data_IF_583982968870
#
_entry.id   IF_583982968870
#
_cell.length_a   1.000
_cell.length_b   1.000
_cell.length_c   1.000
_cell.angle_alpha   90.00
_cell.angle_beta   90.00
_cell.angle_gamma   90.00
#
_symmetry.space_group_name_H-M   'P 1'
#
loop_
_entity.id
_entity.type
_entity.pdbx_description
1 polymer ?
#
# COMPACT_ATOMS: atom_id res chain seq x y z
N UNK A 1 -29.38 -4.02 -5.91
CA UNK A 1 -30.09 -2.60 -6.13
C UNK A 1 -28.68 -1.74 -4.72
N UNK A 2 -28.11 -1.23 -5.45
CA UNK A 2 -26.95 -0.34 -4.37
C UNK A 2 -27.77 1.25 -4.71
N UNK A 3 -28.12 1.33 -3.63
CA UNK A 3 -29.25 2.85 -3.54
C UNK A 3 -27.88 4.01 -3.66
N UNK A 4 -27.47 4.20 -4.66
CA UNK A 4 -26.62 5.60 -4.73
C UNK A 4 -27.03 6.86 -3.77
N UNK A 5 -27.14 6.92 -2.65
CA UNK A 5 -27.56 7.80 -1.68
C UNK A 5 -26.50 9.12 -2.01
N UNK A 6 -26.75 10.05 -2.88
CA UNK A 6 -25.72 11.45 -3.16
C UNK A 6 -25.27 11.85 -2.05
N UNK A 7 -24.06 11.93 -2.09
CA UNK A 7 -22.72 12.83 -0.77
C UNK A 7 -23.81 14.32 -0.67
N UNK A 8 -23.97 14.53 0.32
CA UNK A 8 -24.79 15.97 0.58
C UNK A 8 -23.51 16.85 0.28
N UNK A 9 -23.31 17.24 -1.36
CA UNK A 9 -22.10 18.20 -1.61
C UNK A 9 -22.78 19.54 -0.78
N UNK A 10 -22.29 19.81 0.48
CA UNK A 10 -22.20 21.21 1.53
C UNK A 10 -21.29 22.15 0.66
N UNK A 11 -21.76 23.21 0.39
CA UNK A 11 -20.79 24.56 -0.60
C UNK A 11 -19.75 24.59 0.50
N UNK A 12 -18.13 24.33 -0.19
CA UNK A 12 -17.13 24.46 0.59
C UNK A 12 -17.22 25.96 1.20
N UNK A 13 -16.84 26.02 2.60
CA UNK A 13 -16.41 27.55 2.98
C UNK A 13 -14.88 27.35 3.10
N UNK A 14 -14.64 29.02 2.71
CA UNK A 14 -12.95 28.87 2.80
C UNK A 14 -12.78 30.14 4.47
N UNK A 15 -13.12 30.05 5.47
CA UNK A 15 -13.65 30.33 6.36
C UNK A 15 -12.34 29.77 7.13
N UNK A 16 -11.62 30.22 8.02
CA UNK A 16 -10.09 29.81 9.07
C UNK A 16 -10.52 28.59 9.59
N UNK A 17 -11.94 28.30 10.33
CA UNK A 17 -12.57 27.57 11.06
C UNK A 17 -13.14 26.27 10.40
N UNK A 18 -12.76 26.48 8.86
CA UNK A 18 -13.23 25.30 7.92
C UNK A 18 -11.74 24.74 7.39
N UNK A 19 -10.62 25.02 7.75
CA UNK A 19 -9.05 24.43 8.07
C UNK A 19 -8.67 23.62 8.90
N UNK A 20 -8.55 22.56 8.58
CA UNK A 20 -7.07 21.27 10.03
C UNK A 20 -6.39 21.48 9.60
N UNK A 21 -5.32 22.40 10.45
CA UNK A 21 -3.52 21.82 10.42
C UNK A 21 -3.66 20.52 10.60
N UNK A 22 -2.69 19.75 10.18
CA UNK A 22 -1.99 18.06 10.16
C UNK A 22 -0.39 18.21 10.33
N UNK A 23 -0.03 18.14 11.19
CA UNK A 23 1.70 18.22 11.73
C UNK A 23 2.42 17.33 11.89
N UNK A 24 3.38 16.83 10.74
CA UNK A 24 3.68 15.31 10.27
C UNK A 24 5.12 15.51 10.52
N UNK A 25 5.80 14.48 11.47
CA UNK A 25 7.25 14.11 11.34
C UNK A 25 7.67 14.89 12.61
N UNK A 26 8.72 13.46 13.26
CA UNK A 26 9.40 13.80 14.60
C UNK A 26 10.21 15.31 15.11
N UNK A 27 11.26 15.17 13.88
CA UNK A 27 12.60 16.40 13.70
C UNK A 27 11.98 17.34 12.32
N UNK A 28 11.87 18.39 12.77
CA UNK A 28 11.48 19.72 11.92
C UNK A 28 10.37 18.92 11.72
N UNK A 29 9.13 18.92 12.06
CA UNK A 29 8.02 18.50 11.43
C UNK A 29 7.02 19.86 10.46
N UNK A 30 6.78 19.34 9.20
CA UNK A 30 6.08 20.31 8.60
C UNK A 30 4.77 20.12 8.84
N UNK A 31 4.09 21.85 8.92
CA UNK A 31 2.40 21.58 8.43
C UNK A 31 1.87 21.72 7.11
N UNK A 32 0.55 21.15 7.11
CA UNK A 32 -0.08 20.71 6.31
C UNK A 32 -1.81 21.62 6.74
N UNK A 33 -2.11 22.67 5.62
CA UNK A 33 -3.34 23.35 6.26
C UNK A 33 -4.54 22.49 5.00
N UNK A 34 -5.27 22.01 5.76
CA UNK A 34 -6.20 20.87 4.96
C UNK A 34 -7.87 21.50 4.99
N UNK A 35 -8.46 21.36 4.51
CA UNK A 35 -10.22 21.59 4.59
C UNK A 35 -10.87 20.60 5.19
N UNK A 36 -11.05 20.61 6.26
CA UNK A 36 -11.41 19.82 7.20
C UNK A 36 -12.93 18.56 6.53
N UNK A 37 -13.48 19.41 5.73
CA UNK A 37 -14.68 18.51 5.05
C UNK A 37 -14.42 17.61 3.92
N UNK A 38 -13.04 17.86 3.59
CA UNK A 38 -12.66 16.80 2.29
C UNK A 38 -11.63 15.36 2.71
N UNK A 39 -10.69 15.68 4.05
CA UNK A 39 -10.08 14.86 4.64
C UNK A 39 -10.95 14.25 5.86
N UNK A 40 -12.22 14.72 6.09
CA UNK A 40 -12.92 13.81 7.26
C UNK A 40 -14.10 13.12 6.09
N UNK A 41 -14.34 13.75 4.89
CA UNK A 41 -14.66 12.59 4.40
C UNK A 41 -14.44 11.94 3.37
N UNK A 42 -12.98 11.71 3.17
CA UNK A 42 -12.26 10.59 3.19
C UNK A 42 -11.84 9.38 3.99
N UNK A 43 -11.38 9.85 5.09
CA UNK A 43 -10.79 9.60 5.83
C UNK A 43 -12.00 9.07 7.08
N UNK A 44 -11.60 8.07 7.61
CA UNK A 44 -12.67 7.87 8.90
C UNK A 44 -11.52 7.87 10.18
N UNK A 45 -10.29 8.12 9.76
CA UNK A 45 -9.49 8.36 10.94
C UNK A 45 -9.43 10.24 11.22
N UNK A 46 -9.78 10.79 10.55
CA UNK A 46 -9.75 12.56 10.41
C UNK A 46 -10.97 12.55 10.39
N UNK A 47 -11.93 11.65 10.58
CA UNK A 47 -13.59 12.28 10.99
C UNK A 47 -13.94 11.94 11.92
N UNK A 48 -13.09 11.02 12.85
CA UNK A 48 -13.09 10.47 14.18
C UNK A 48 -12.21 11.68 15.38
N UNK A 49 -11.42 12.16 14.99
CA UNK A 49 -10.52 13.13 15.29
C UNK A 49 -10.96 14.32 15.22
N UNK A 50 -11.75 14.92 14.38
CA UNK A 50 -12.71 15.98 14.35
C UNK A 50 -13.98 16.44 14.82
N UNK A 51 -14.72 15.20 15.02
CA UNK A 51 -15.86 14.70 15.57
C UNK A 51 -15.88 14.62 17.13
N UNK A 52 -14.84 14.04 17.54
CA UNK A 52 -14.99 13.56 19.22
C UNK A 52 -14.28 14.93 20.39
N UNK A 53 -14.58 14.32 21.26
CA UNK A 53 -14.76 15.58 22.35
C UNK A 53 -13.00 15.59 22.47
N UNK A 54 -12.11 15.67 21.63
CA UNK A 54 -10.32 15.55 22.14
C UNK A 54 -9.52 17.02 21.61
N UNK A 55 -8.55 17.14 22.41
CA UNK A 55 -7.92 18.00 22.32
C UNK A 55 -7.99 18.42 20.75
N UNK A 56 -7.36 17.65 19.81
CA UNK A 56 -7.35 17.63 18.29
C UNK A 56 -8.69 18.56 17.67
N UNK A 57 -9.66 18.73 18.15
CA UNK A 57 -10.90 19.15 17.47
C UNK A 57 -10.66 20.67 18.44
N UNK A 58 -10.21 21.20 19.63
CA UNK A 58 -10.33 22.14 20.46
C UNK A 58 -9.09 23.03 19.32
N UNK A 59 -8.14 22.34 19.31
CA UNK A 59 -6.62 22.85 18.91
C UNK A 59 -7.04 22.86 17.45
N UNK A 60 -8.12 22.28 16.43
CA UNK A 60 -7.59 22.66 14.89
C UNK A 60 -6.71 21.64 14.78
N UNK A 61 -5.95 20.65 14.93
CA UNK A 61 -4.44 20.03 14.88
C UNK A 61 -4.32 18.37 15.17
N UNK A 62 -4.22 18.07 14.34
CA UNK A 62 -3.90 16.35 14.21
C UNK A 62 -2.26 16.75 14.19
N UNK A 63 -1.41 15.66 14.62
CA UNK A 63 -0.25 15.40 15.05
C UNK A 63 0.13 14.06 14.07
N UNK A 64 1.42 13.96 13.66
CA UNK A 64 1.16 12.55 13.21
C UNK A 64 2.79 12.38 13.04
N UNK A 65 3.53 12.05 14.39
CA UNK A 65 4.69 12.36 14.36
C UNK A 65 5.84 11.45 13.97
N UNK A 66 5.42 10.53 14.04
CA UNK A 66 5.78 9.14 13.45
C UNK A 66 5.70 8.98 11.97
N UNK A 67 5.03 9.94 10.93
CA UNK A 67 4.91 9.47 9.72
C UNK A 67 5.43 10.25 8.60
N UNK A 68 5.80 10.03 7.63
CA UNK A 68 6.62 10.44 6.67
C UNK A 68 5.91 11.70 5.96
N UNK A 69 6.31 12.89 5.82
CA UNK A 69 6.18 14.14 5.30
C UNK A 69 6.06 14.24 3.75
N UNK A 70 6.90 13.25 3.17
CA UNK A 70 6.50 13.08 1.46
C UNK A 70 5.64 12.29 1.27
N UNK A 71 5.29 11.11 1.76
CA UNK A 71 4.11 10.29 2.07
C UNK A 71 2.66 10.89 2.23
N UNK A 72 2.81 11.51 3.66
CA UNK A 72 1.47 12.48 3.49
C UNK A 72 0.92 13.56 2.56
N UNK A 73 2.25 14.18 1.83
CA UNK A 73 1.72 14.91 0.97
C UNK A 73 1.08 14.28 -0.26
N UNK A 74 1.80 13.26 -0.54
CA UNK A 74 1.14 12.21 -2.14
C UNK A 74 -0.18 12.14 -1.54
N UNK A 75 -0.55 11.35 0.01
CA UNK A 75 -1.78 11.32 0.66
C UNK A 75 -2.91 12.84 0.34
N UNK A 76 -2.38 14.07 0.73
CA UNK A 76 -2.64 14.82 0.63
C UNK A 76 -3.42 15.41 -0.80
N UNK A 77 -2.34 15.23 -1.99
CA UNK A 77 -2.37 15.13 -3.61
C UNK A 77 -3.82 14.11 -3.77
N UNK A 78 -4.26 12.78 -3.01
CA UNK A 78 -5.14 11.95 -3.66
C UNK A 78 -6.75 12.99 -2.89
N UNK A 79 -6.49 13.48 -1.64
CA UNK A 79 -7.50 13.97 -0.94
C UNK A 79 -8.17 15.14 -1.71
N UNK A 80 -7.12 15.89 -2.23
CA UNK A 80 -7.51 16.78 -2.98
C UNK A 80 -8.17 17.18 -4.64
N UNK A 81 -7.17 15.85 -5.42
CA UNK A 81 -7.50 15.51 -6.84
C UNK A 81 -7.69 14.23 -7.15
N UNK A 82 -8.20 13.51 -5.73
CA UNK A 82 -8.54 11.89 -6.58
C UNK A 82 -7.50 11.54 -7.82
N UNK A 83 -6.25 12.19 -7.57
CA UNK A 83 -5.53 11.64 -8.30
C UNK A 83 -4.12 11.74 -7.35
N UNK A 84 -3.39 10.16 -7.88
CA UNK A 84 -1.50 10.13 -7.53
C UNK A 84 -1.35 10.65 -8.94
N UNK A 85 -0.34 11.85 -8.97
CA UNK A 85 0.48 12.69 -10.36
C UNK A 85 1.04 11.67 -10.59
N UNK A 86 1.37 10.95 -11.64
CA UNK A 86 2.15 10.13 -11.70
C UNK A 86 3.02 11.03 -12.92
N UNK A 87 4.13 11.66 -13.16
CA UNK A 87 4.59 11.80 -14.12
C UNK A 87 6.08 13.21 -13.36
N UNK A 88 6.42 14.13 -14.20
CA UNK A 88 7.74 15.08 -14.03
C UNK A 88 8.00 15.28 -12.48
N UNK A 89 7.19 15.80 -11.72
CA UNK A 89 7.24 15.51 -10.39
C UNK A 89 7.87 14.16 -9.65
N UNK A 90 6.76 13.48 -9.66
CA UNK A 90 6.99 12.41 -8.68
C UNK A 90 8.15 11.19 -9.05
N UNK A 91 8.53 11.40 -10.52
CA UNK A 91 9.68 10.81 -11.48
C UNK A 91 10.86 11.39 -11.05
N UNK A 92 10.86 12.67 -10.94
CA UNK A 92 12.22 13.20 -9.93
C UNK A 92 12.21 13.06 -8.73
N UNK A 93 11.16 13.26 -7.92
CA UNK A 93 11.42 12.70 -6.49
C UNK A 93 12.07 11.43 -6.12
N UNK A 94 11.15 10.58 -7.07
CA UNK A 94 11.73 8.82 -6.98
C UNK A 94 12.23 8.23 -8.24
N UNK A 95 13.54 8.93 -8.40
CA UNK A 95 13.80 8.42 -10.04
C UNK A 95 14.06 6.77 -10.31
N UNK A 96 14.33 6.11 -8.95
CA UNK A 96 14.16 4.62 -9.22
C UNK A 96 13.42 3.69 -9.04
N UNK A 97 12.99 2.80 -9.75
CA UNK A 97 11.81 2.32 -9.92
C UNK A 97 11.41 1.64 -8.29
N UNK A 98 12.18 0.72 -7.41
CA UNK A 98 11.72 0.06 -6.69
C UNK A 98 11.71 1.29 -5.35
N UNK A 99 12.33 2.28 -5.45
CA UNK A 99 11.89 3.48 -4.39
C UNK A 99 10.35 4.18 -4.90
N UNK A 100 10.17 4.26 -5.87
CA UNK A 100 8.69 4.50 -6.41
C UNK A 100 7.76 3.80 -5.86
N UNK A 101 7.64 2.19 -6.23
CA UNK A 101 7.23 0.93 -5.54
C UNK A 101 7.00 1.29 -3.91
N UNK A 102 8.03 1.33 -3.33
CA UNK A 102 8.36 1.28 -1.88
C UNK A 102 7.53 3.03 -1.37
N UNK A 103 7.54 3.89 -2.04
CA UNK A 103 6.90 5.08 -1.16
C UNK A 103 5.30 4.68 -1.57
N UNK A 104 4.95 3.70 -3.02
CA UNK A 104 3.35 3.74 -3.00
C UNK A 104 3.09 2.46 -1.86
N UNK A 105 3.86 1.78 -1.26
CA UNK A 105 3.69 0.51 -0.29
C UNK A 105 3.84 1.68 0.82
N UNK A 106 4.40 2.76 1.34
CA UNK A 106 4.44 3.00 2.48
C UNK A 106 2.81 4.22 2.71
N UNK A 107 2.71 4.76 1.02
CA UNK A 107 1.25 5.21 0.84
C UNK A 107 0.17 4.58 1.29
N UNK A 108 0.37 3.17 1.02
CA UNK A 108 -0.83 2.25 1.00
C UNK A 108 -1.13 2.06 2.66
N UNK A 109 -0.37 1.76 3.59
CA UNK A 109 -0.04 1.71 4.70
C UNK A 109 -0.36 2.71 5.82
N UNK A 110 -0.12 4.05 5.32
CA UNK A 110 -0.62 5.03 5.33
C UNK A 110 -2.36 5.37 4.93
N UNK A 111 -2.77 5.26 4.21
CA UNK A 111 -4.00 4.93 3.83
C UNK A 111 -4.95 3.87 4.26
N UNK A 112 -4.53 3.25 4.85
CA UNK A 112 -4.91 1.94 5.94
C UNK A 112 -4.60 2.36 7.52
N UNK A 113 -3.59 2.78 8.01
CA UNK A 113 -3.67 3.50 9.01
C UNK A 113 -5.23 4.50 9.46
N UNK A 114 -5.01 5.60 8.44
CA UNK A 114 -5.92 6.66 8.61
C UNK A 114 -7.59 6.21 7.99
N UNK A 115 -7.52 4.57 7.59
CA UNK A 115 -8.93 3.95 6.89
C UNK A 115 -9.48 4.93 6.20
N UNK A 116 -8.76 5.30 5.08
CA UNK A 116 -9.09 5.98 3.90
C UNK A 116 -8.99 4.56 2.52
N UNK A 117 -9.97 4.18 2.49
CA UNK A 117 -10.49 2.79 1.50
C UNK A 117 -10.31 3.83 -0.05
N UNK A 118 -10.67 4.77 -0.13
CA UNK A 118 -10.31 5.34 -1.54
C UNK A 118 -8.77 5.55 -1.86
N UNK A 119 -8.12 6.35 -1.04
CA UNK A 119 -6.77 6.19 -1.00
C UNK A 119 -6.03 4.56 -1.54
N UNK A 120 -6.29 3.91 -0.39
CA UNK A 120 -5.77 2.67 -0.42
C UNK A 120 -6.36 2.07 -1.92
N UNK A 121 -7.07 2.14 -2.71
CA UNK A 121 -7.62 1.73 -3.78
C UNK A 121 -6.61 2.40 -4.78
N UNK A 122 -6.45 3.63 -4.81
CA UNK A 122 -6.07 4.85 -5.61
C UNK A 122 -4.45 4.09 -5.52
N UNK A 123 -3.75 4.03 -5.03
CA UNK A 123 -2.41 3.61 -4.56
C UNK A 123 -2.17 2.18 -5.26
N UNK A 124 -2.68 1.19 -4.97
CA UNK A 124 -3.02 -0.16 -5.17
C UNK A 124 -2.99 -0.15 -6.94
N UNK A 125 -4.30 0.92 -7.66
CA UNK A 125 -4.53 0.96 -8.94
C UNK A 125 -2.79 1.66 -9.62
N UNK A 126 -1.87 2.42 -8.78
CA UNK A 126 -1.25 3.27 -9.38
C UNK A 126 0.63 2.54 -9.38
N UNK A 127 0.30 1.42 -8.29
CA UNK A 127 1.15 0.17 -7.79
C UNK A 127 1.29 -0.13 -9.19
N UNK A 128 0.22 -0.89 -9.39
CA UNK A 128 -0.26 -2.32 -10.37
C UNK A 128 0.55 -1.49 -12.59
N UNK A 129 -0.18 0.11 -12.61
CA UNK A 129 0.19 0.80 -13.52
C UNK A 129 1.77 0.77 -13.73
N UNK A 130 2.48 1.42 -12.09
CA UNK A 130 4.50 1.24 -12.67
C UNK A 130 4.59 -0.22 -12.59
N UNK A 131 3.99 -1.49 -12.22
CA UNK A 131 4.68 -2.41 -12.40
C UNK A 131 4.11 -2.95 -13.97
N UNK A 132 3.49 -2.48 -14.57
CA UNK A 132 2.80 -3.26 -15.99
C UNK A 132 3.34 -2.45 -17.51
N UNK A 133 3.74 -1.02 -16.49
CA UNK A 133 4.14 0.28 -17.91
C UNK A 133 5.59 0.01 -17.86
N UNK A 134 6.23 -0.29 -16.75
CA UNK A 134 8.18 -0.68 -17.23
C UNK A 134 8.37 -2.22 -17.07
N UNK A 135 7.17 -3.01 -17.02
CA UNK A 135 7.17 -4.16 -17.25
C UNK A 135 7.13 -4.00 -19.38
N UNK A 136 7.67 -4.14 -19.83
CA UNK A 136 7.83 -4.77 -21.46
C UNK A 136 6.75 -5.90 -21.42
N UNK A 137 5.28 -5.66 -21.48
CA UNK A 137 4.46 -7.26 -21.72
C UNK A 137 4.60 -8.01 -22.19
N UNK A 138 6.07 -7.57 -23.78
CA UNK A 138 6.21 -8.91 -24.54
C UNK A 138 7.94 -8.88 -24.46
N UNK A 139 8.64 -8.59 -23.77
CA UNK A 139 10.01 -8.87 -23.98
C UNK A 139 10.17 -10.65 -23.24
N UNK A 140 10.04 -11.06 -24.17
CA UNK A 140 10.10 -12.89 -23.54
C UNK A 140 11.24 -13.19 -22.92
N UNK A 141 12.18 -12.69 -22.20
CA UNK A 141 13.18 -12.84 -21.79
C UNK A 141 13.82 -12.25 -20.43
N UNK A 142 13.41 -11.24 -20.60
CA UNK A 142 14.25 -9.87 -19.60
C UNK A 142 13.65 -9.68 -17.68
N UNK A 143 13.40 -10.63 -16.65
CA UNK A 143 14.28 -10.05 -15.43
C UNK A 143 12.74 -9.18 -14.57
N UNK A 144 11.30 -10.00 -14.79
CA UNK A 144 10.43 -8.95 -14.39
C UNK A 144 10.49 -8.48 -13.00
N UNK A 145 11.52 -8.98 -11.69
CA UNK A 145 11.73 -9.53 -10.84
C UNK A 145 12.13 -7.91 -10.66
N UNK A 146 12.85 -7.38 -11.10
CA UNK A 146 13.13 -5.80 -11.18
C UNK A 146 12.20 -4.65 -11.20
N UNK A 147 11.05 -5.56 -11.58
CA UNK A 147 9.81 -4.21 -11.34
C UNK A 147 8.84 -4.96 -10.37
N UNK A 148 9.00 -5.69 -9.77
CA UNK A 148 8.08 -6.27 -8.54
C UNK A 148 8.61 -5.59 -7.23
N UNK A 149 7.68 -5.37 -6.30
CA UNK A 149 8.11 -4.79 -4.67
C UNK A 149 9.17 -6.28 -4.08
N UNK A 150 9.80 -5.42 -3.95
CA UNK A 150 11.36 -6.52 -3.40
C UNK A 150 10.89 -6.08 -1.65
N UNK A 151 12.13 -7.53 -0.85
CA UNK A 151 11.23 -8.10 0.37
C UNK A 151 10.74 -6.60 0.76
N UNK A 152 11.82 -5.69 1.36
CA UNK A 152 11.55 -4.89 2.49
C UNK A 152 10.19 -3.97 2.15
N UNK A 153 9.40 -4.07 0.93
CA UNK A 153 8.67 -3.10 0.79
C UNK A 153 7.59 -4.76 0.98
N UNK A 154 7.22 -6.37 0.47
CA UNK A 154 6.62 -6.69 1.37
C UNK A 154 6.55 -6.86 2.69
N UNK A 155 7.55 -6.59 3.54
CA UNK A 155 7.60 -7.06 4.51
C UNK A 155 6.81 -5.56 5.30
N UNK A 156 6.90 -4.46 4.68
CA UNK A 156 6.28 -3.40 5.13
C UNK A 156 4.56 -3.75 5.49
N UNK A 157 4.15 -3.93 3.82
CA UNK A 157 2.52 -4.49 3.68
C UNK A 157 2.74 -5.00 4.86
N UNK A 158 3.36 -6.19 5.09
CA UNK A 158 2.54 -7.56 6.00
C UNK A 158 2.26 -6.67 7.64
N UNK A 159 3.62 -6.23 7.48
CA UNK A 159 3.78 -5.47 9.14
C UNK A 159 2.76 -4.47 9.62
N UNK A 160 1.66 -3.79 8.45
CA UNK A 160 1.15 -2.61 9.02
C UNK A 160 0.27 -2.28 8.25
N UNK A 161 -0.07 -3.46 7.87
CA UNK A 161 -1.85 -4.04 7.44
C UNK A 161 -2.28 -5.64 7.99
N UNK A 162 -3.58 -5.66 8.39
CA UNK A 162 -4.53 -6.61 8.73
C UNK A 162 -4.39 -7.85 7.64
N UNK A 163 -4.77 -8.88 8.58
CA UNK A 163 -4.63 -10.32 8.27
C UNK A 163 -5.84 -9.98 6.50
N UNK A 164 -5.71 -11.03 5.49
CA UNK A 164 -6.56 -10.59 4.31
C UNK A 164 -6.85 -9.52 4.17
N UNK A 165 -5.88 -8.17 4.48
CA UNK A 165 -6.12 -7.01 3.64
C UNK A 165 -5.53 -7.05 2.05
N UNK A 166 -6.69 -6.26 1.28
CA UNK A 166 -5.95 -6.33 -0.47
C UNK A 166 -4.80 -6.23 -0.50
N UNK A 167 -3.67 -5.40 0.34
CA UNK A 167 -2.43 -5.45 0.14
C UNK A 167 -1.79 -6.51 0.21
N UNK A 168 -2.18 -7.18 0.92
CA UNK A 168 -1.21 -8.63 1.61
C UNK A 168 -1.58 -9.33 0.55
N UNK A 169 -2.84 -9.87 -0.28
CA UNK A 169 -3.39 -10.64 -1.26
C UNK A 169 -2.59 -10.19 -2.40
N UNK A 170 -2.62 -8.65 -2.59
CA UNK A 170 -1.46 -8.39 -4.05
C UNK A 170 0.00 -8.92 -4.02
N UNK A 171 0.44 -8.59 -2.75
CA UNK A 171 2.01 -8.78 -2.73
C UNK A 171 2.18 -10.69 -2.86
N UNK A 172 1.22 -11.14 -2.40
CA UNK A 172 1.44 -12.54 -2.98
C UNK A 172 0.93 -13.09 -4.27
N UNK A 173 -0.47 -12.31 -4.83
CA UNK A 173 -0.66 -12.87 -6.19
C UNK A 173 0.19 -11.76 -7.18
N UNK A 174 1.52 -11.33 -7.02
CA UNK A 174 2.96 -10.62 -7.23
C UNK A 174 3.85 -11.45 -7.77
N UNK A 175 3.96 -12.36 -6.28
CA UNK A 175 4.95 -12.73 -6.92
C UNK A 175 4.69 -14.62 -6.82
N UNK A 176 3.40 -14.82 -6.97
CA UNK A 176 2.76 -16.40 -7.84
C UNK A 176 2.71 -16.58 -8.66
N UNK A 177 4.37 -16.53 -9.31
CA UNK A 177 4.31 -16.67 -10.96
C UNK A 177 5.89 -17.37 -10.86
N UNK A 178 5.71 -18.45 -11.88
CA UNK A 178 6.96 -19.55 -11.96
C UNK A 178 7.73 -18.76 -12.91
N UNK A 179 8.23 -17.60 -13.08
CA UNK A 179 9.12 -16.72 -13.48
C UNK A 179 9.98 -16.34 -12.35
N UNK A 180 9.43 -16.28 -11.02
CA UNK A 180 9.72 -14.92 -10.18
C UNK A 180 10.10 -16.10 -8.88
N UNK A 181 11.23 -15.51 -8.72
CA UNK A 181 11.71 -16.27 -6.92
C UNK A 181 12.01 -15.11 -5.75
N UNK A 182 11.39 -14.68 -5.05
CA UNK A 182 11.48 -14.19 -4.01
C UNK A 182 12.16 -14.93 -2.90
N UNK A 183 12.43 -16.15 -3.11
CA UNK A 183 13.08 -16.83 -1.84
C UNK A 183 14.77 -16.28 -1.67
N UNK A 184 15.18 -15.93 -2.81
CA UNK A 184 16.96 -15.36 -2.41
C UNK A 184 16.61 -13.51 -1.68
N UNK A 185 15.40 -13.37 -1.28
CA UNK A 185 15.44 -12.10 -1.04
C UNK A 185 14.35 -12.75 0.84
N UNK A 186 14.46 -13.79 0.81
CA UNK A 186 13.69 -14.62 2.19
C UNK A 186 14.10 -13.93 3.57
N UNK A 187 15.22 -13.35 3.78
CA UNK A 187 16.42 -12.91 4.70
C UNK A 187 14.92 -11.47 4.67
N UNK A 188 13.85 -11.23 5.98
CA UNK A 188 13.98 -10.31 6.46
C UNK A 188 11.99 -10.31 5.71
N UNK A 189 11.67 -11.29 5.27
CA UNK A 189 10.20 -10.94 4.68
C UNK A 189 9.65 -12.08 6.13
N UNK A 190 8.58 -11.77 6.40
CA UNK A 190 7.61 -12.38 7.80
C UNK A 190 7.14 -13.55 6.72
N UNK A 191 6.59 -14.74 8.07
CA UNK A 191 6.34 -15.89 7.76
C UNK A 191 5.01 -15.95 6.90
N UNK A 192 3.91 -15.21 7.12
CA UNK A 192 2.68 -14.82 6.60
C UNK A 192 2.81 -14.88 5.46
N UNK A 193 3.91 -13.91 5.05
CA UNK A 193 4.02 -13.94 3.04
C UNK A 193 3.86 -15.16 2.61
N UNK A 194 4.94 -15.66 3.20
CA UNK A 194 4.80 -17.26 2.42
C UNK A 194 3.86 -18.08 2.75
N UNK A 195 2.98 -18.15 4.05
CA UNK A 195 2.25 -19.07 3.79
C UNK A 195 0.84 -18.25 3.11
N UNK A 196 0.44 -17.21 2.74
CA UNK A 196 -0.37 -16.30 1.87
C UNK A 196 0.35 -16.38 0.21
N UNK A 197 1.16 -16.90 -0.03
CA UNK A 197 1.80 -17.11 -0.93
C UNK A 197 1.65 -18.97 -1.57
N UNK A 198 2.04 -19.25 -0.79
CA UNK A 198 1.86 -20.78 -1.11
C UNK A 198 0.32 -20.81 -0.96
N UNK A 199 -0.82 -20.30 -0.48
CA UNK A 199 -1.90 -20.44 -0.62
C UNK A 199 -2.35 -20.06 -1.63
N UNK A 200 -1.88 -18.86 -2.52
CA UNK A 200 -1.90 -18.65 -3.73
C UNK A 200 -1.43 -19.53 -4.70
N UNK A 201 -0.59 -20.13 -4.76
CA UNK A 201 -0.12 -21.26 -5.47
C UNK A 201 -1.15 -22.45 -5.33
N UNK A 202 -1.46 -22.82 -4.56
CA UNK A 202 -2.78 -23.93 -4.26
C UNK A 202 -3.37 -23.75 -5.08
N UNK A 203 -4.11 -22.12 -5.00
CA UNK A 203 -5.49 -21.98 -5.62
C UNK A 203 -5.27 -22.09 -7.11
N UNK A 204 -4.05 -21.25 -7.62
CA UNK A 204 -3.38 -21.55 -9.04
C UNK A 204 -3.60 -22.57 -9.89
N UNK A 205 -2.68 -23.23 -9.13
CA UNK A 205 -2.79 -24.99 -9.55
C UNK A 205 -2.73 -26.00 -8.79
N UNK A 206 -4.28 -26.59 -8.58
CA UNK A 206 -4.85 -27.54 -8.12
C UNK A 206 -4.03 -28.82 -8.87
N UNK A 207 -3.24 -29.38 -8.25
CA UNK A 207 -2.33 -30.22 -8.64
C UNK A 207 -2.15 -31.37 -7.51
N UNK A 208 -2.55 -32.50 -8.05
CA UNK A 208 -2.63 -33.97 -7.22
C UNK A 208 -0.88 -34.11 -7.70
N UNK A 209 0.14 -33.96 -6.97
CA UNK A 209 0.92 -33.73 -6.72
C UNK A 209 1.43 -35.00 -5.86
N UNK A 210 2.06 -35.71 -6.04
CA UNK A 210 2.32 -37.12 -5.78
C UNK A 210 3.15 -37.02 -4.98
N UNK A 211 2.98 -37.74 -3.48
CA UNK A 211 3.90 -37.20 -2.11
C UNK A 211 5.22 -37.88 -2.53
N UNK A 212 6.24 -37.52 -3.28
CA UNK A 212 7.63 -37.89 -3.18
C UNK A 212 8.39 -38.68 -2.36
N UNK A 213 8.20 -38.38 -1.39
CA UNK A 213 8.80 -38.81 -0.13
C UNK A 213 7.78 -40.60 -0.37
N UNK A 214 6.78 -40.64 -0.41
CA UNK A 214 5.64 -41.80 -0.52
C UNK A 214 6.23 -42.16 -1.99
N UNK A 215 6.44 -41.97 -2.99
CA UNK A 215 6.39 -42.84 -3.87
C UNK A 215 7.91 -42.88 -4.64
N UNK A 216 9.25 -41.88 -4.18
CA UNK A 216 10.66 -42.47 -4.17
C UNK A 216 10.89 -43.54 -3.85
N UNK A 217 12.33 -44.23 -4.32
CA UNK A 217 12.84 -44.82 -3.42
C UNK A 217 13.47 -45.08 -2.12
N UNK A 218 13.56 -45.65 -1.10
CA UNK A 218 13.90 -45.32 0.67
C UNK A 218 15.48 -44.70 0.22
N UNK A 219 16.38 -45.09 -0.80
CA UNK A 219 17.80 -44.90 -1.15
C UNK A 219 17.93 -43.40 -0.95
N UNK A 220 16.85 -42.52 -1.56
CA UNK A 220 16.99 -40.82 -1.38
C UNK A 220 17.44 -40.41 -0.23
N UNK A 221 16.64 -41.30 0.72
CA UNK A 221 16.84 -40.50 2.31
C UNK A 221 18.20 -41.23 3.29
N UNK A 222 18.44 -42.25 2.57
CA UNK A 222 19.73 -42.97 2.81
C UNK A 222 20.82 -41.79 3.04
N UNK A 223 21.17 -41.47 4.75
CA UNK A 223 22.64 -41.49 4.69
C UNK A 223 24.07 -42.01 3.92
N UNK A 224 24.73 -41.43 3.04
CA UNK A 224 25.81 -41.87 2.89
C UNK A 224 27.28 -41.62 3.41
#
# INVERSE_FOLDING_TARGET
>A
MATNTPKKVAVMSYSPSSFLTVRVGIENPQEFLLHEAMVCASSKFFRRAMNGDWAEKAQRLVKLPEDDQKIFALYVNIVCTNEIIIGSAFDQDYPNHQYRIFSLVKLYVFAEKVQDKEAKNKTIETLLHCITKHSPVFAVDKDVKGFLPNAVAVQLMYENSLEGSCGRRLMADLWCDARTDILNESEGICKDFFVDLIRTFHKQHPSVKKNVALTSSIKEYLEV
#
